data_IF_192397720570
#
_entry.id   IF_192397720570
#
_cell.length_a   1.000
_cell.length_b   1.000
_cell.length_c   1.000
_cell.angle_alpha   90.00
_cell.angle_beta   90.00
_cell.angle_gamma   90.00
#
_symmetry.space_group_name_H-M   'P 1'
#
loop_
_entity.id
_entity.type
_entity.pdbx_description
1 polymer ?
#
# COMPACT_ATOMS: atom_id res chain seq x y z
N UNK A 1 -7.21 -19.96 -25.36
CA UNK A 1 -5.64 -19.56 -26.34
C UNK A 1 -4.55 -19.99 -24.93
N UNK A 2 -3.63 -20.81 -25.32
CA UNK A 2 -2.63 -20.69 -24.08
C UNK A 2 -1.83 -19.73 -24.47
N UNK A 3 -1.44 -18.81 -22.95
CA UNK A 3 -0.37 -17.75 -23.38
C UNK A 3 0.55 -17.87 -23.02
N UNK A 4 1.68 -17.41 -24.30
CA UNK A 4 3.34 -17.88 -24.68
C UNK A 4 3.92 -17.78 -23.32
N UNK A 5 4.94 -18.66 -22.67
CA UNK A 5 5.82 -17.74 -21.85
C UNK A 5 6.26 -16.87 -22.23
N UNK A 6 6.49 -15.52 -21.40
CA UNK A 6 7.35 -14.27 -21.09
C UNK A 6 8.80 -15.33 -21.14
N UNK A 7 9.37 -14.65 -22.30
CA UNK A 7 10.88 -14.78 -22.49
C UNK A 7 11.40 -13.36 -22.13
N UNK A 8 11.59 -11.82 -21.96
CA UNK A 8 12.46 -10.95 -21.43
C UNK A 8 12.49 -11.38 -19.71
N UNK A 9 14.04 -10.59 -19.61
CA UNK A 9 14.52 -11.24 -18.64
C UNK A 9 14.42 -10.38 -17.89
N UNK A 10 14.50 -10.35 -16.20
CA UNK A 10 13.95 -9.33 -15.58
C UNK A 10 15.63 -8.21 -15.42
N UNK A 11 16.95 -8.55 -15.71
CA UNK A 11 17.73 -7.79 -15.69
C UNK A 11 17.48 -6.77 -17.25
N UNK A 12 16.91 -7.29 -18.47
CA UNK A 12 16.80 -6.63 -19.46
C UNK A 12 15.83 -5.15 -19.32
N UNK A 13 14.61 -5.55 -18.35
CA UNK A 13 13.69 -4.50 -17.94
C UNK A 13 13.96 -3.46 -17.70
N UNK A 14 15.00 -3.76 -16.08
CA UNK A 14 15.72 -2.76 -14.75
C UNK A 14 16.52 -1.83 -16.27
N UNK A 15 17.57 -2.42 -16.90
CA UNK A 15 18.52 -1.99 -17.46
C UNK A 15 17.85 -1.01 -18.90
N UNK A 16 16.52 -1.05 -18.88
CA UNK A 16 15.62 -0.51 -19.71
C UNK A 16 15.18 1.01 -19.74
N UNK A 17 14.39 0.35 -18.64
CA UNK A 17 13.75 1.69 -17.70
C UNK A 17 14.68 2.39 -16.73
N UNK A 18 15.76 2.03 -16.16
CA UNK A 18 16.63 2.94 -15.42
C UNK A 18 17.44 3.15 -15.84
N UNK A 19 17.81 3.37 -17.03
CA UNK A 19 18.36 4.22 -18.16
C UNK A 19 17.81 5.21 -19.05
N UNK A 20 16.43 5.52 -18.08
CA UNK A 20 14.83 6.21 -18.57
C UNK A 20 14.34 6.91 -17.72
N UNK A 21 14.26 6.73 -17.05
CA UNK A 21 13.64 7.29 -15.67
C UNK A 21 14.16 7.46 -14.33
N UNK A 22 13.65 8.71 -13.79
CA UNK A 22 14.26 8.91 -12.91
C UNK A 22 13.96 7.86 -11.79
N UNK A 23 14.59 7.16 -10.84
CA UNK A 23 14.22 6.71 -9.94
C UNK A 23 13.45 7.25 -8.67
N UNK A 24 13.81 8.02 -8.41
CA UNK A 24 13.50 9.42 -7.42
C UNK A 24 11.88 9.54 -7.44
N UNK A 25 11.38 8.96 -8.98
CA UNK A 25 9.63 8.72 -8.84
C UNK A 25 9.28 7.63 -8.75
N UNK A 26 9.86 6.69 -7.97
CA UNK A 26 9.62 5.50 -7.75
C UNK A 26 9.56 5.10 -5.75
N UNK A 27 8.97 3.76 -6.00
CA UNK A 27 9.33 3.20 -4.46
C UNK A 27 10.53 2.56 -4.25
N UNK A 28 11.26 2.39 -5.56
CA UNK A 28 12.42 1.54 -5.59
C UNK A 28 13.43 2.48 -6.18
N UNK A 29 14.62 2.08 -5.75
CA UNK A 29 16.05 2.51 -7.00
C UNK A 29 16.74 1.28 -7.68
N UNK A 30 17.56 1.95 -8.61
CA UNK A 30 17.94 1.03 -9.57
C UNK A 30 18.63 -0.39 -9.15
N UNK A 31 19.34 0.03 -8.29
CA UNK A 31 19.86 -1.32 -7.23
C UNK A 31 19.58 -2.58 -6.79
N UNK A 32 17.97 -2.05 -6.71
CA UNK A 32 17.56 -2.99 -5.70
C UNK A 32 15.98 -3.41 -6.78
N UNK A 33 15.79 -3.05 -7.44
CA UNK A 33 14.86 -2.94 -8.87
C UNK A 33 14.92 -4.34 -9.20
N UNK A 34 15.81 -5.41 -9.36
CA UNK A 34 15.53 -6.57 -9.74
C UNK A 34 15.04 -7.50 -8.19
N UNK A 35 14.79 -7.27 -7.29
CA UNK A 35 14.16 -7.97 -6.39
C UNK A 35 13.02 -7.26 -5.39
N UNK A 36 12.85 -5.94 -5.57
CA UNK A 36 12.07 -5.19 -4.72
C UNK A 36 10.45 -4.69 -5.97
N UNK A 37 9.49 -4.82 -5.51
CA UNK A 37 8.35 -4.70 -6.07
C UNK A 37 8.18 -2.90 -6.44
N UNK A 38 8.29 -2.74 -7.91
CA UNK A 38 8.17 -0.98 -8.08
C UNK A 38 7.40 -0.25 -7.72
N UNK A 39 6.06 -0.75 -7.05
CA UNK A 39 4.89 -0.01 -6.74
C UNK A 39 5.16 -0.20 -4.89
N UNK A 40 5.48 -1.35 -4.38
CA UNK A 40 5.34 -1.46 -3.20
C UNK A 40 6.84 -0.96 -2.18
N UNK A 41 7.76 -0.86 -2.97
CA UNK A 41 9.08 -0.83 -2.16
C UNK A 41 9.33 -2.21 -1.98
N UNK A 42 8.60 -3.37 -1.93
CA UNK A 42 8.78 -4.91 -0.90
C UNK A 42 9.64 -5.60 -1.48
N UNK A 43 11.17 -6.50 -1.15
CA UNK A 43 11.73 -7.21 -1.40
C UNK A 43 10.65 -8.31 -1.41
N UNK A 44 10.23 -9.25 -2.62
CA UNK A 44 8.89 -10.46 -2.92
C UNK A 44 9.58 -10.82 -4.21
N UNK A 45 9.20 -11.81 -4.81
CA UNK A 45 9.16 -12.70 -5.73
C UNK A 45 8.57 -11.83 -6.78
N UNK A 46 9.59 -11.04 -7.79
CA UNK A 46 8.57 -10.77 -8.86
C UNK A 46 8.24 -11.27 -10.00
N UNK A 47 7.07 -10.53 -10.87
CA UNK A 47 6.34 -10.77 -11.57
C UNK A 47 6.95 -10.08 -13.28
N UNK A 48 6.75 -10.47 -14.24
CA UNK A 48 6.78 -9.57 -15.29
C UNK A 48 5.43 -9.05 -15.83
N UNK A 49 5.13 -8.09 -15.27
CA UNK A 49 3.65 -7.46 -15.66
C UNK A 49 3.93 -6.86 -17.02
N UNK A 50 3.00 -7.04 -17.32
CA UNK A 50 2.77 -6.29 -19.05
C UNK A 50 1.96 -4.60 -18.75
N UNK A 51 2.69 -3.43 -18.75
CA UNK A 51 2.18 -1.79 -19.22
C UNK A 51 0.84 -2.34 -20.10
N UNK A 52 0.67 -2.95 -21.54
CA UNK A 52 -0.47 -3.14 -22.19
C UNK A 52 -0.43 -4.67 -22.22
N UNK A 53 -1.58 -5.37 -22.11
CA UNK A 53 -1.98 -6.47 -21.56
C UNK A 53 -1.49 -7.25 -23.24
N UNK A 54 -1.23 -8.37 -22.80
CA UNK A 54 -1.15 -9.62 -24.54
C UNK A 54 -1.98 -9.37 -25.35
N UNK A 55 -3.63 -9.55 -24.17
CA UNK A 55 -4.85 -9.60 -25.30
C UNK A 55 -5.44 -8.15 -26.19
N UNK A 56 -4.61 -7.30 -25.58
CA UNK A 56 -4.85 -5.92 -25.84
C UNK A 56 -3.58 -5.57 -27.01
N UNK A 57 -2.54 -6.32 -27.47
CA UNK A 57 -1.88 -6.41 -28.32
C UNK A 57 -0.19 -6.03 -27.88
N UNK A 58 0.04 -5.87 -26.66
CA UNK A 58 1.09 -5.61 -26.02
C UNK A 58 1.84 -6.23 -26.25
N UNK A 59 3.30 -6.30 -26.04
CA UNK A 59 4.43 -6.99 -26.72
C UNK A 59 5.56 -7.39 -25.31
N UNK A 60 5.71 -8.73 -25.74
CA UNK A 60 7.12 -9.11 -24.85
C UNK A 60 8.22 -8.59 -25.03
N UNK A 61 8.64 -7.12 -24.33
CA UNK A 61 9.90 -6.68 -24.62
C UNK A 61 9.74 -5.63 -23.97
N UNK A 62 10.84 -5.12 -23.13
CA UNK A 62 11.70 -4.58 -21.68
C UNK A 62 10.53 -2.91 -22.24
N UNK A 63 10.01 -2.46 -23.29
CA UNK A 63 9.60 -1.57 -22.63
C UNK A 63 8.14 -1.65 -22.82
N UNK A 64 7.36 -2.82 -22.31
CA UNK A 64 5.94 -3.15 -22.61
C UNK A 64 6.20 -3.37 -20.75
N UNK A 65 7.30 -3.94 -19.80
CA UNK A 65 7.08 -4.83 -18.84
C UNK A 65 7.29 -3.91 -17.61
N UNK A 66 6.88 -3.89 -16.57
CA UNK A 66 7.33 -3.40 -15.08
C UNK A 66 7.77 -4.50 -14.54
N UNK A 67 8.24 -5.17 -13.16
CA UNK A 67 8.32 -5.95 -11.93
C UNK A 67 7.31 -5.17 -10.82
N UNK A 68 6.50 -6.46 -10.92
CA UNK A 68 5.31 -6.53 -9.56
C UNK A 68 5.25 -7.44 -8.74
N UNK A 69 5.10 -7.48 -7.68
CA UNK A 69 4.70 -8.25 -6.68
C UNK A 69 3.14 -9.31 -6.59
N UNK A 70 3.23 -10.23 -7.05
CA UNK A 70 1.61 -10.54 -7.11
C UNK A 70 0.75 -9.89 -6.41
N UNK A 71 0.80 -9.27 -5.18
CA UNK A 71 -0.37 -8.29 -5.12
C UNK A 71 -0.39 -7.57 -6.00
N UNK A 72 1.03 -6.82 -6.05
CA UNK A 72 0.71 -5.40 -6.72
C UNK A 72 0.31 -5.88 -8.76
N UNK A 73 0.36 -6.97 -9.00
CA UNK A 73 0.28 -7.59 -10.60
C UNK A 73 -0.99 -7.62 -10.32
N UNK A 74 -2.16 -8.03 -9.24
CA UNK A 74 -3.18 -7.95 -9.60
C UNK A 74 -4.32 -7.13 -9.12
N UNK A 75 -3.75 -5.75 -8.78
CA UNK A 75 -4.19 -4.77 -8.84
C UNK A 75 -3.48 -3.56 -9.43
N UNK A 76 -3.04 -3.94 -10.41
CA UNK A 76 -2.34 -3.10 -11.54
C UNK A 76 -3.37 -2.32 -13.02
N UNK A 77 -3.35 -1.55 -13.18
CA UNK A 77 -4.43 -1.41 -14.10
C UNK A 77 -4.31 -2.08 -15.69
N UNK A 78 -5.36 -2.48 -16.17
CA UNK A 78 -5.72 -2.90 -17.16
C UNK A 78 -6.43 -2.49 -18.38
N UNK A 79 -5.71 -1.50 -19.10
CA UNK A 79 -6.38 -0.45 -19.91
C UNK A 79 -5.12 -0.61 -21.25
N UNK A 80 -5.70 -0.05 -22.05
CA UNK A 80 -4.52 0.18 -23.50
C UNK A 80 -3.30 1.87 -23.69
N UNK A 81 -3.55 2.22 -22.70
CA UNK A 81 -2.55 3.72 -22.48
C UNK A 81 -1.46 3.02 -21.56
N UNK A 82 -0.35 3.14 -22.20
CA UNK A 82 0.69 2.84 -21.19
C UNK A 82 0.75 4.33 -20.22
N UNK A 83 0.51 5.26 -20.19
CA UNK A 83 0.89 6.48 -19.22
C UNK A 83 -0.12 5.94 -18.04
N UNK A 84 -1.08 5.02 -17.83
CA UNK A 84 -1.69 5.37 -17.11
C UNK A 84 -0.95 4.27 -15.83
N UNK A 85 -0.10 3.05 -16.39
CA UNK A 85 0.59 2.32 -15.65
C UNK A 85 1.57 3.55 -14.87
N UNK A 86 2.33 4.42 -15.17
CA UNK A 86 3.15 5.14 -14.59
C UNK A 86 2.67 6.11 -13.57
N UNK A 87 1.49 6.61 -14.46
CA UNK A 87 0.29 7.35 -13.19
C UNK A 87 0.53 6.13 -11.87
N UNK A 88 -0.04 5.38 -12.24
CA UNK A 88 -0.29 4.66 -10.92
C UNK A 88 0.89 4.06 -10.02
N UNK A 89 2.23 4.21 -10.56
CA UNK A 89 2.86 3.47 -9.85
C UNK A 89 3.99 4.68 -9.03
N UNK A 90 3.93 6.00 -9.37
CA UNK A 90 4.26 7.33 -9.21
C UNK A 90 3.49 7.47 -8.22
N UNK A 91 1.69 7.65 -8.31
CA UNK A 91 1.15 8.05 -7.30
C UNK A 91 1.37 7.00 -6.05
N UNK A 92 1.65 6.01 -5.73
CA UNK A 92 1.87 5.02 -4.58
C UNK A 92 3.38 5.25 -4.46
N UNK A 93 4.48 6.29 -4.51
CA UNK A 93 5.25 6.51 -3.83
C UNK A 93 5.28 6.51 -2.81
N UNK A 94 6.70 5.91 -1.87
CA UNK A 94 6.33 6.06 -0.38
C UNK A 94 8.08 6.07 -0.07
N UNK A 95 8.46 7.51 0.51
CA UNK A 95 10.01 7.58 0.90
C UNK A 95 10.45 6.13 1.44
N UNK A 96 10.45 5.10 2.09
CA UNK A 96 10.53 4.26 2.69
C UNK A 96 10.67 3.29 2.30
N UNK A 97 11.11 1.99 1.99
CA UNK A 97 10.85 0.37 1.60
C UNK A 97 9.76 -0.20 2.75
N UNK A 98 8.80 -0.76 2.11
CA UNK A 98 8.03 -1.68 3.22
C UNK A 98 7.20 -1.07 3.65
N UNK A 99 6.61 0.40 3.96
CA UNK A 99 6.19 1.28 4.29
C UNK A 99 4.44 1.03 3.26
N UNK A 100 4.62 1.07 2.23
CA UNK A 100 3.38 1.25 1.22
C UNK A 100 1.60 0.91 2.15
N UNK A 101 1.92 -0.92 2.67
CA UNK A 101 0.91 -1.13 2.98
C UNK A 101 0.57 -0.42 4.41
N UNK A 102 1.66 0.64 5.28
CA UNK A 102 1.27 0.83 6.68
C UNK A 102 0.57 1.97 6.16
N UNK A 103 1.07 3.16 4.88
CA UNK A 103 0.86 4.06 4.88
C UNK A 103 -0.94 4.04 4.03
N UNK A 104 -1.11 2.79 3.34
CA UNK A 104 -2.32 2.97 2.62
C UNK A 104 -3.15 2.60 4.20
N UNK A 105 -3.18 1.57 4.89
CA UNK A 105 -3.95 1.74 6.06
C UNK A 105 -3.90 2.83 6.93
N UNK A 106 -3.36 3.82 7.42
CA UNK A 106 -3.60 4.50 7.79
C UNK A 106 -4.63 5.68 7.08
N UNK A 107 -4.37 5.85 5.83
CA UNK A 107 -4.93 6.70 4.70
C UNK A 107 -7.03 5.75 4.91
N UNK A 108 -6.95 4.67 4.89
CA UNK A 108 -8.27 4.03 5.17
C UNK A 108 -8.40 3.98 6.21
N UNK A 109 -7.89 4.17 7.77
CA UNK A 109 -8.24 4.38 9.07
C UNK A 109 -8.95 5.62 8.84
N UNK A 110 -8.38 6.86 8.46
CA UNK A 110 -8.61 7.99 8.28
C UNK A 110 -9.95 8.23 7.62
N UNK A 111 -10.13 7.54 6.32
CA UNK A 111 -11.42 7.69 6.02
C UNK A 111 -12.80 6.71 6.35
N UNK A 112 -12.01 5.98 7.57
CA UNK A 112 -13.29 4.88 8.13
C UNK A 112 -13.36 5.80 9.65
N UNK A 113 -12.62 6.04 10.18
CA UNK A 113 -12.91 6.86 11.31
C UNK A 113 -12.75 8.43 11.49
N UNK A 114 -13.13 8.93 10.05
CA UNK A 114 -12.92 10.58 10.07
C UNK A 114 -11.26 11.35 10.94
N UNK A 115 -10.32 10.63 11.79
CA UNK A 115 -9.54 10.85 11.96
C UNK A 115 -8.05 10.26 11.85
N UNK A 116 -6.80 10.61 12.27
CA UNK A 116 -6.24 9.90 11.72
C UNK A 116 -5.47 9.12 12.98
N UNK A 117 -4.73 7.96 12.96
CA UNK A 117 -4.66 6.76 13.86
C UNK A 117 -3.54 7.89 14.63
N UNK A 118 -3.51 9.08 14.47
CA UNK A 118 -1.53 9.72 15.47
C UNK A 118 -2.63 10.86 15.98
N UNK A 119 -3.51 11.11 15.50
CA UNK A 119 -4.75 12.44 16.48
C UNK A 119 -5.08 11.45 17.23
N UNK A 120 -5.68 9.93 17.06
CA UNK A 120 -6.08 9.00 18.32
C UNK A 120 -5.06 8.33 19.57
N UNK A 121 -4.00 8.12 18.73
CA UNK A 121 -2.66 8.24 19.77
C UNK A 121 -2.44 9.48 20.75
N UNK A 122 -2.41 10.72 20.25
CA UNK A 122 -2.30 11.84 20.48
C UNK A 122 -3.43 12.02 22.21
N UNK A 123 -4.90 12.10 21.57
CA UNK A 123 -6.06 11.86 22.67
C UNK A 123 -5.51 10.70 23.40
N UNK A 124 -5.11 10.01 23.47
CA UNK A 124 -4.42 8.96 24.77
C UNK A 124 -3.33 9.22 25.08
N UNK A 125 -2.91 10.49 24.66
CA UNK A 125 -1.39 10.81 25.62
C UNK A 125 -0.34 10.63 25.05
N UNK A 126 -0.21 9.54 23.79
CA UNK A 126 0.92 8.84 23.09
C UNK A 126 1.34 9.69 21.93
N UNK A 127 1.99 10.81 22.21
CA UNK A 127 2.76 11.55 20.80
C UNK A 127 4.11 11.29 20.66
N UNK A 128 5.41 11.54 21.51
CA UNK A 128 6.69 10.84 21.67
C UNK A 128 6.63 9.55 20.76
N UNK A 129 7.31 9.59 19.26
CA UNK A 129 7.52 8.51 18.26
C UNK A 129 8.48 7.23 19.38
N UNK A 130 9.17 7.33 19.95
CA UNK A 130 9.77 6.08 21.10
C UNK A 130 8.83 5.90 21.84
N UNK A 131 7.85 6.77 22.76
CA UNK A 131 6.90 5.63 23.57
C UNK A 131 5.81 5.00 23.17
N UNK A 132 5.43 5.69 21.61
CA UNK A 132 4.81 5.05 20.60
C UNK A 132 5.31 3.68 20.18
N UNK A 133 6.44 3.68 19.97
CA UNK A 133 7.07 2.04 19.45
C UNK A 133 7.00 1.90 20.68
N UNK A 134 7.21 1.75 22.15
CA UNK A 134 7.48 1.03 23.14
C UNK A 134 6.25 0.65 23.68
N UNK A 135 4.96 1.33 23.60
CA UNK A 135 3.96 0.92 24.11
C UNK A 135 3.45 -0.26 22.66
N UNK A 136 3.28 0.47 21.57
CA UNK A 136 2.63 -0.56 20.45
C UNK A 136 3.33 -1.76 20.42
N UNK A 137 4.87 -2.43 21.19
CA UNK A 137 5.28 -3.68 20.46
C UNK A 137 4.68 -4.68 21.35
N UNK A 138 3.91 -4.85 22.24
CA UNK A 138 3.61 -5.90 22.59
C UNK A 138 2.33 -5.95 21.98
N UNK A 139 1.04 -5.00 21.93
CA UNK A 139 -0.16 -4.49 21.38
C UNK A 139 0.23 -5.30 19.75
N UNK A 140 1.27 -4.69 19.42
CA UNK A 140 1.02 -4.84 17.85
C UNK A 140 0.92 -7.32 17.73
N UNK A 141 1.64 -6.92 18.41
CA UNK A 141 1.64 -9.18 18.54
C UNK A 141 0.60 -9.81 18.63
N UNK A 142 -0.30 -8.81 20.11
CA UNK A 142 -1.36 -9.78 20.49
C UNK A 142 -2.44 -9.25 18.95
N UNK A 143 -2.92 -8.28 18.87
CA UNK A 143 -3.93 -7.66 17.73
C UNK A 143 -3.48 -8.56 16.29
N UNK A 144 -2.13 -8.80 15.66
CA UNK A 144 -2.15 -9.39 14.50
C UNK A 144 -2.46 -10.58 14.76
N UNK A 145 -2.39 -11.35 16.41
CA UNK A 145 -2.69 -12.91 15.88
C UNK A 145 -4.17 -13.02 15.99
N UNK A 146 -4.70 -12.29 16.01
CA UNK A 146 -6.52 -11.98 15.95
C UNK A 146 -6.68 -11.59 14.61
N UNK A 147 -6.07 -11.15 13.32
CA UNK A 147 -6.37 -11.34 11.94
C UNK A 147 -5.79 -12.51 11.46
N UNK A 148 -6.73 -12.87 10.24
CA UNK A 148 -6.13 -14.02 8.85
C UNK A 148 -6.63 -13.09 8.00
N UNK A 149 -6.08 -14.19 6.72
CA UNK A 149 -6.00 -13.28 5.35
C UNK A 149 -7.14 -14.32 4.60
N UNK A 150 -7.96 -13.64 3.48
CA UNK A 150 -9.03 -14.53 2.83
C UNK A 150 -8.22 -15.16 1.96
N UNK A 151 -8.87 -15.98 1.74
CA UNK A 151 -8.49 -17.68 0.58
C UNK A 151 -8.04 -16.66 -0.68
N UNK A 152 -7.16 -17.17 -0.93
CA UNK A 152 -6.22 -16.87 -2.46
C UNK A 152 -5.74 -15.39 -2.15
N UNK A 153 -5.65 -14.83 -1.11
CA UNK A 153 -5.04 -13.04 -0.89
C UNK A 153 -3.94 -13.42 0.47
N UNK A 154 -2.87 -14.27 0.18
CA UNK A 154 -1.80 -14.43 1.62
C UNK A 154 -1.44 -12.88 1.62
N UNK A 155 -2.54 -11.83 2.08
CA UNK A 155 -1.82 -10.85 2.58
C UNK A 155 -2.99 -9.69 3.54
N UNK A 156 -2.88 -9.21 4.28
CA UNK A 156 -3.76 -8.47 4.87
C UNK A 156 -4.42 -7.30 3.73
N UNK A 157 -5.65 -7.36 3.10
CA UNK A 157 -6.64 -6.08 2.49
C UNK A 157 -6.19 -5.00 3.30
N UNK A 158 -6.01 -3.43 2.63
CA UNK A 158 -5.99 -2.15 3.37
C UNK A 158 -7.61 -1.83 4.82
N UNK A 159 -8.38 -2.03 4.62
CA UNK A 159 -9.37 -2.66 5.35
C UNK A 159 -9.06 -3.38 6.54
N UNK A 160 -8.25 -4.38 6.66
CA UNK A 160 -7.78 -5.36 7.83
C UNK A 160 -6.86 -4.20 8.44
N UNK A 161 -5.64 -3.69 7.98
CA UNK A 161 -4.70 -3.22 8.19
C UNK A 161 -5.03 -2.09 8.89
N UNK A 162 -6.17 -1.09 8.25
CA UNK A 162 -7.06 0.16 9.56
C UNK A 162 -8.11 -0.54 10.44
N UNK A 163 -8.33 -1.58 10.69
CA UNK A 163 -8.77 -2.47 11.67
C UNK A 163 -7.45 -2.92 12.50
N UNK A 164 -6.83 -3.32 12.14
CA UNK A 164 -5.68 -3.28 13.12
C UNK A 164 -4.85 -2.79 13.88
N UNK A 165 -5.13 -1.23 13.33
CA UNK A 165 -4.74 0.01 13.57
C UNK A 165 -5.70 0.42 14.86
N UNK A 166 -6.98 0.16 14.96
CA UNK A 166 -8.05 0.80 15.75
C UNK A 166 -8.42 -0.71 17.00
N UNK A 167 -8.06 -1.79 16.75
CA UNK A 167 -7.73 -2.71 17.33
C UNK A 167 -6.47 -2.42 18.62
N UNK A 168 -5.46 -1.88 17.96
CA UNK A 168 -4.08 -1.45 18.62
C UNK A 168 -4.17 -0.33 19.70
N UNK A 169 -5.09 0.59 19.35
CA UNK A 169 -5.90 1.52 20.00
C UNK A 169 -6.80 1.51 21.31
N UNK A 170 -7.54 0.54 20.62
CA UNK A 170 -8.30 0.33 21.83
C UNK A 170 -7.83 -0.74 22.61
N UNK A 171 -6.81 -1.77 22.73
CA UNK A 171 -6.36 -2.26 23.47
C UNK A 171 -5.11 -1.39 24.59
N UNK A 172 -4.49 0.05 23.99
CA UNK A 172 -3.87 0.86 24.58
C UNK A 172 -4.76 1.86 25.28
N UNK A 173 -5.64 1.89 25.21
CA UNK A 173 -6.59 2.51 25.80
C UNK A 173 -7.30 1.76 27.54
N UNK A 174 -7.41 0.46 26.98
CA UNK A 174 -7.76 -0.32 28.15
C UNK A 174 -6.75 -0.01 28.98
N UNK A 175 -5.21 -0.96 28.56
CA UNK A 175 -4.01 -0.53 29.29
C UNK A 175 -3.84 0.91 29.99
N UNK A 176 -4.58 2.03 29.37
CA UNK A 176 -4.72 2.96 30.12
C UNK A 176 -5.34 3.35 30.90
N UNK A 177 -6.26 2.67 30.94
CA UNK A 177 -7.23 2.99 31.71
C UNK A 177 -8.30 4.14 30.85
N UNK A 178 -7.80 4.51 29.72
CA UNK A 178 -8.88 5.34 29.26
C UNK A 178 -9.99 5.00 28.37
N UNK A 179 -10.60 5.63 27.82
CA UNK A 179 -11.72 5.59 26.18
C UNK A 179 -11.34 5.91 25.39
N UNK A 180 -11.40 5.60 24.52
CA UNK A 180 -10.88 6.20 23.07
C UNK A 180 -12.53 6.86 22.70
N UNK A 181 -12.31 7.90 22.66
CA UNK A 181 -13.26 8.73 22.50
C UNK A 181 -14.17 8.62 20.55
N UNK A 182 -15.65 8.18 20.86
CA UNK A 182 -16.14 8.32 19.32
C UNK A 182 -16.53 9.49 19.24
N UNK A 183 -16.21 10.33 19.40
CA UNK A 183 -17.02 12.03 19.19
C UNK A 183 -16.26 12.53 18.11
N UNK A 184 -17.28 11.97 16.65
CA UNK A 184 -17.15 12.71 15.18
C UNK A 184 -18.24 12.09 14.75
N UNK A 185 -19.65 11.32 15.19
CA UNK A 185 -20.32 11.05 14.50
C UNK A 185 -21.93 11.78 14.40
N UNK A 186 -21.13 13.24 15.00
CA UNK A 186 -22.48 14.15 15.10
C UNK A 186 -22.25 15.35 14.17
N UNK A 187 -20.89 15.80 13.97
CA UNK A 187 -20.10 16.53 12.94
C UNK A 187 -20.41 16.38 11.56
N UNK A 188 -19.77 15.52 10.85
CA UNK A 188 -19.64 14.93 9.81
C UNK A 188 -20.51 14.98 8.89
N UNK A 189 -21.66 14.80 9.34
CA UNK A 189 -23.07 14.55 8.33
C UNK A 189 -23.81 15.89 8.04
N UNK A 190 -23.11 17.10 8.73
CA UNK A 190 -24.07 18.28 8.21
C UNK A 190 -23.48 18.72 7.11
N UNK A 191 -23.85 18.29 5.76
CA UNK A 191 -24.15 19.41 4.65
C UNK A 191 -22.83 19.18 4.12
N UNK A 192 -21.60 18.80 4.12
CA UNK A 192 -20.52 18.23 3.20
C UNK A 192 -20.90 17.39 2.15
N UNK A 193 -20.74 17.50 0.61
CA UNK A 193 -20.65 16.99 0.20
C UNK A 193 -19.38 15.87 0.01
N UNK A 194 -20.01 14.38 -0.33
CA UNK A 194 -18.86 13.32 -0.52
C UNK A 194 -17.69 13.68 -1.02
N UNK A 195 -16.57 13.35 -0.73
CA UNK A 195 -15.67 13.65 -1.32
C UNK A 195 -14.95 13.48 -2.89
N UNK A 196 -16.04 12.56 -3.33
CA UNK A 196 -16.54 11.92 -4.80
C UNK A 196 -17.34 12.71 -5.97
N UNK A 197 -17.85 13.75 -4.91
CA UNK A 197 -18.98 14.74 -5.87
C UNK A 197 -18.23 16.59 -5.15
N UNK A 198 -17.23 16.38 -4.87
CA UNK A 198 -16.28 17.93 -4.53
C UNK A 198 -15.70 18.52 -6.26
N UNK A 199 -16.49 19.34 -6.95
CA UNK A 199 -16.10 20.19 -7.62
C UNK A 199 -15.58 21.19 -7.71
#
# INVERSE_FOLDING_TARGET
MERKPIKTKIPEIVDYWFSRIDESDFSVDAAEAHERCWRCGCKRNLERCHIVLDSLGGRDEPANLVLLCARCHAENPNVTDPEIMWDWLKAYKVPFYDTLWSILGLKEYRFIYKRSFFEDLAALGISDPDERNREMREIKTIVYRQATVHFGQPYFNTATVAGLYRMQLKELARKLGKTLTQDDRSEAMSGKMPWWLET
#
